data_IF_140078988700
#
_entry.id   IF_140078988700
#
_cell.length_a   1.000
_cell.length_b   1.000
_cell.length_c   1.000
_cell.angle_alpha   90.00
_cell.angle_beta   90.00
_cell.angle_gamma   90.00
#
_symmetry.space_group_name_H-M   'P 1'
#
loop_
_entity.id
_entity.type
_entity.pdbx_description
1 polymer ?
#
# COMPACT_ATOMS: atom_id res chain seq x y z
N UNK A 1 6.60 -10.98 2.47
CA UNK A 1 7.41 -10.06 2.30
C UNK A 1 6.57 -9.32 3.24
N UNK A 2 7.31 -8.21 3.81
CA UNK A 2 6.76 -7.52 5.19
C UNK A 2 6.45 -6.59 4.90
N UNK A 3 5.13 -5.92 4.99
CA UNK A 3 4.99 -4.96 4.42
C UNK A 3 4.47 -4.18 6.38
N UNK A 4 4.37 -2.31 5.83
CA UNK A 4 3.89 -1.82 6.77
C UNK A 4 3.15 -1.10 6.01
N UNK A 5 1.60 -0.57 7.01
CA UNK A 5 0.53 0.07 6.46
C UNK A 5 0.52 1.19 7.44
N UNK A 6 1.00 2.47 7.11
CA UNK A 6 0.76 3.60 7.85
C UNK A 6 -0.78 4.56 7.19
N UNK A 7 -1.33 4.37 8.52
CA UNK A 7 -3.33 4.44 8.88
C UNK A 7 -3.36 5.91 9.37
N UNK A 8 -3.43 6.89 8.22
CA UNK A 8 -3.21 8.17 8.44
C UNK A 8 -4.49 8.62 9.52
N UNK A 9 -4.74 8.14 10.74
CA UNK A 9 -6.07 8.58 11.25
C UNK A 9 -6.15 10.21 11.76
N UNK A 10 -5.11 10.32 12.05
CA UNK A 10 -4.76 11.89 12.41
C UNK A 10 -3.89 12.83 11.60
N UNK A 11 -3.83 12.17 10.61
CA UNK A 11 -2.43 12.52 9.94
C UNK A 11 -0.80 11.98 10.40
N UNK A 12 0.45 12.67 10.27
CA UNK A 12 1.30 12.09 10.49
C UNK A 12 2.57 13.47 10.89
N UNK A 13 3.26 12.86 11.68
CA UNK A 13 4.45 13.88 11.90
C UNK A 13 5.34 12.60 12.41
N UNK A 14 7.23 13.22 12.75
CA UNK A 14 8.17 12.59 12.79
C UNK A 14 8.12 11.58 13.87
N UNK A 15 7.74 12.62 15.38
CA UNK A 15 7.43 11.71 16.72
C UNK A 15 6.18 11.01 16.43
N UNK A 16 5.84 10.82 15.58
CA UNK A 16 4.59 10.23 15.65
C UNK A 16 4.53 8.65 14.58
N UNK A 17 5.80 9.21 13.72
CA UNK A 17 6.01 7.89 12.82
C UNK A 17 6.84 6.80 13.90
N UNK A 18 7.76 7.48 14.50
CA UNK A 18 8.83 7.47 15.29
C UNK A 18 7.83 6.47 16.79
N UNK A 19 7.28 7.07 17.14
CA UNK A 19 6.19 6.42 18.24
C UNK A 19 5.73 5.41 18.07
N UNK A 20 4.36 5.72 16.46
CA UNK A 20 4.12 4.34 16.21
C UNK A 20 5.22 3.17 16.18
N UNK A 21 6.03 3.32 15.26
CA UNK A 21 7.22 1.87 14.90
C UNK A 21 7.73 1.53 16.21
N UNK A 22 8.09 2.30 17.25
CA UNK A 22 8.37 1.61 18.89
C UNK A 22 7.34 0.81 19.11
N UNK A 23 6.39 1.19 18.97
CA UNK A 23 4.90 0.74 19.84
C UNK A 23 4.76 -0.56 18.73
N UNK A 24 4.94 -0.85 17.78
CA UNK A 24 4.72 -1.79 16.97
C UNK A 24 5.86 -2.68 16.98
N UNK A 25 6.49 -2.81 17.66
CA UNK A 25 7.95 -3.48 18.50
C UNK A 25 9.14 -3.36 17.58
N UNK A 26 9.49 -2.01 17.27
CA UNK A 26 10.64 -1.32 17.14
C UNK A 26 11.83 -1.45 18.72
N UNK A 27 12.90 -2.23 18.72
CA UNK A 27 13.50 -2.36 20.08
C UNK A 27 14.29 -0.78 20.48
N UNK A 28 13.53 -0.11 21.61
CA UNK A 28 13.74 1.20 21.49
C UNK A 28 15.16 1.46 22.30
N UNK A 29 15.34 0.56 22.91
CA UNK A 29 16.76 0.63 23.44
C UNK A 29 17.92 0.16 22.53
N UNK A 30 17.85 -0.47 21.66
CA UNK A 30 18.67 -0.10 19.85
C UNK A 30 18.49 0.67 19.60
N UNK A 31 17.70 1.65 18.96
CA UNK A 31 16.81 2.72 18.44
C UNK A 31 17.77 3.71 19.43
N UNK A 32 17.74 4.13 20.27
CA UNK A 32 18.42 4.50 21.14
C UNK A 32 19.97 4.58 21.03
N UNK A 33 20.65 3.83 21.35
CA UNK A 33 21.94 3.39 20.78
C UNK A 33 22.62 3.73 19.64
N UNK A 34 22.11 3.51 18.55
CA UNK A 34 21.87 3.75 17.56
C UNK A 34 21.94 5.13 17.07
N UNK A 35 20.76 6.10 17.55
CA UNK A 35 21.17 7.47 16.91
C UNK A 35 21.70 8.10 17.92
N UNK A 36 22.38 7.77 19.35
CA UNK A 36 23.56 8.43 20.33
C UNK A 36 25.05 7.87 18.83
N UNK A 37 24.81 7.70 17.91
CA UNK A 37 26.40 7.50 16.73
C UNK A 37 26.27 8.73 16.10
N UNK A 38 24.87 9.60 16.22
CA UNK A 38 24.92 10.56 15.18
C UNK A 38 25.33 11.78 16.04
N UNK A 39 26.89 12.20 15.24
CA UNK A 39 27.46 13.71 15.89
C UNK A 39 26.72 14.95 16.06
N UNK A 40 25.69 14.73 17.01
CA UNK A 40 24.65 15.96 17.52
C UNK A 40 25.09 16.49 18.77
N UNK A 41 24.57 17.43 18.77
CA UNK A 41 25.13 18.30 20.71
C UNK A 41 24.06 16.90 21.06
N UNK A 42 24.51 17.21 22.59
CA UNK A 42 23.82 16.14 23.27
C UNK A 42 22.11 16.42 23.36
N UNK A 43 21.48 15.34 23.00
CA UNK A 43 20.02 14.83 23.17
C UNK A 43 19.80 13.97 24.31
N UNK A 44 18.66 13.85 24.78
CA UNK A 44 17.77 12.52 25.29
C UNK A 44 16.55 12.35 24.54
N UNK A 45 15.98 11.17 24.14
CA UNK A 45 14.88 10.36 23.58
C UNK A 45 13.97 9.83 24.77
N UNK A 46 12.70 10.45 25.03
CA UNK A 46 11.87 10.07 25.79
C UNK A 46 10.94 9.11 25.20
N UNK A 47 10.48 8.27 25.43
CA UNK A 47 9.67 7.20 25.06
C UNK A 47 8.27 7.52 26.40
N UNK A 48 6.89 8.02 26.54
CA UNK A 48 5.91 7.60 27.46
C UNK A 48 4.97 6.83 27.10
N UNK A 49 3.63 5.90 27.70
CA UNK A 49 2.59 5.45 27.50
C UNK A 49 1.64 6.89 27.48
N UNK A 50 0.88 6.89 26.37
CA UNK A 50 0.01 7.82 26.48
C UNK A 50 -1.71 7.22 26.11
N UNK A 51 -2.90 7.84 27.39
CA UNK A 51 -3.94 7.55 26.15
C UNK A 51 -4.04 8.77 25.81
N UNK A 52 -5.03 8.70 23.67
CA UNK A 52 -5.55 9.39 23.65
C UNK A 52 -6.77 9.45 22.87
N UNK A 53 -8.57 9.95 23.62
CA UNK A 53 -9.05 9.38 23.34
C UNK A 53 -9.87 8.17 23.55
N UNK A 54 -9.18 7.37 24.69
CA UNK A 54 -9.64 5.82 24.83
C UNK A 54 -8.48 4.47 24.17
N UNK A 55 -7.32 5.71 23.30
CA UNK A 55 -6.40 4.79 22.50
C UNK A 55 -5.06 5.23 23.45
N UNK A 56 -4.35 4.03 23.90
CA UNK A 56 -3.30 3.95 24.11
C UNK A 56 -2.02 4.02 22.53
N UNK A 57 -1.02 4.73 23.12
CA UNK A 57 -0.27 5.13 22.11
C UNK A 57 1.36 5.29 23.13
N UNK A 58 2.16 5.50 21.80
CA UNK A 58 3.73 6.05 22.43
C UNK A 58 3.79 7.35 22.13
N UNK A 59 4.04 8.57 22.93
CA UNK A 59 4.28 9.83 22.52
C UNK A 59 6.22 9.78 22.36
N UNK A 60 7.15 10.11 21.92
CA UNK A 60 8.52 10.43 21.49
C UNK A 60 8.48 12.05 21.77
N UNK A 61 9.31 12.18 22.93
CA UNK A 61 9.66 13.51 23.43
C UNK A 61 11.38 13.65 22.87
N UNK A 62 12.23 14.27 22.24
CA UNK A 62 13.54 14.42 22.22
C UNK A 62 13.53 15.85 22.45
N UNK A 63 14.91 15.40 23.16
CA UNK A 63 15.21 16.60 24.84
C UNK A 63 16.53 17.19 24.40
N UNK A 64 16.93 17.98 23.33
CA UNK A 64 18.09 18.70 22.67
C UNK A 64 18.69 19.65 23.95
N UNK A 65 20.17 20.04 23.90
CA UNK A 65 20.20 21.11 24.90
C UNK A 65 20.99 22.36 24.24
N UNK A 66 20.44 22.45 23.02
CA UNK A 66 21.26 23.45 22.26
C UNK A 66 20.16 23.90 20.98
N UNK A 67 19.43 25.01 21.25
CA UNK A 67 18.47 25.58 20.86
C UNK A 67 18.85 26.41 19.08
N UNK A 68 19.04 26.36 18.09
CA UNK A 68 19.18 27.49 17.01
C UNK A 68 20.78 26.98 16.10
N UNK A 69 20.80 25.91 16.27
CA UNK A 69 21.53 25.65 15.44
C UNK A 69 21.03 25.58 13.50
N UNK A 70 21.21 26.40 12.55
CA UNK A 70 20.82 26.18 11.43
C UNK A 70 21.63 25.41 10.54
N UNK A 71 21.07 24.60 10.24
CA UNK A 71 21.62 23.20 9.45
C UNK A 71 21.31 23.32 7.87
N UNK A 72 22.48 22.98 6.75
CA UNK A 72 21.58 22.69 5.37
C UNK A 72 21.91 21.15 5.36
N UNK A 73 21.23 21.24 3.96
CA UNK A 73 20.64 19.48 3.75
C UNK A 73 22.53 19.23 3.58
N UNK A 74 23.22 19.65 2.85
CA UNK A 74 24.49 19.10 3.15
C UNK A 74 25.34 18.66 4.52
N UNK A 75 25.21 19.96 4.99
CA UNK A 75 25.98 19.23 6.50
C UNK A 75 24.79 18.14 7.34
N UNK A 76 23.71 17.76 6.95
CA UNK A 76 22.85 16.81 7.40
C UNK A 76 23.34 15.49 6.55
N UNK A 77 23.55 15.67 5.37
CA UNK A 77 23.96 14.88 4.90
C UNK A 77 25.44 14.10 5.13
N UNK A 78 26.24 14.98 5.26
CA UNK A 78 27.54 14.94 5.67
C UNK A 78 27.54 13.66 7.16
N UNK A 79 26.56 14.46 8.42
CA UNK A 79 26.11 14.43 9.44
C UNK A 79 26.08 12.40 9.45
N UNK A 80 25.12 12.06 8.38
CA UNK A 80 24.38 11.04 8.26
C UNK A 80 25.53 10.07 7.52
N UNK A 81 26.35 10.55 6.78
CA UNK A 81 27.27 10.01 6.10
C UNK A 81 28.29 9.11 6.88
N UNK A 82 28.58 10.14 8.19
CA UNK A 82 29.56 9.96 9.08
C UNK A 82 28.99 8.96 10.26
N UNK A 83 27.29 8.69 10.40
CA UNK A 83 27.12 7.80 11.44
C UNK A 83 26.71 6.29 10.75
N UNK A 84 27.61 5.54 11.63
CA UNK A 84 27.78 4.27 11.51
C UNK A 84 26.34 3.39 11.27
N UNK A 85 25.42 3.86 10.70
CA UNK A 85 23.69 3.00 10.63
C UNK A 85 24.49 1.90 10.01
N UNK A 86 23.50 1.11 10.21
CA UNK A 86 22.86 -0.20 9.22
C UNK A 86 22.74 0.31 7.90
N UNK A 87 23.03 0.10 6.31
CA UNK A 87 23.30 0.27 5.30
C UNK A 87 21.63 0.93 4.82
N UNK A 88 20.84 0.00 5.16
CA UNK A 88 19.55 0.52 4.64
C UNK A 88 18.50 1.44 5.49
N UNK A 89 18.95 1.58 6.58
CA UNK A 89 18.39 2.63 7.40
C UNK A 89 18.72 3.53 7.27
N UNK A 90 20.40 3.99 6.60
CA UNK A 90 21.34 5.03 6.20
C UNK A 90 20.40 5.17 4.79
N UNK A 91 20.64 4.79 4.11
CA UNK A 91 19.64 4.96 2.69
C UNK A 91 18.61 5.55 2.94
N UNK A 92 17.21 4.87 3.66
CA UNK A 92 16.54 5.47 3.73
C UNK A 92 16.21 6.87 4.52
N UNK A 93 17.08 7.08 5.29
CA UNK A 93 17.23 8.26 6.35
C UNK A 93 17.45 9.25 5.58
N UNK A 94 18.57 9.09 4.52
CA UNK A 94 19.26 10.30 3.14
C UNK A 94 17.99 10.22 1.91
N UNK A 95 17.42 9.50 1.95
CA UNK A 95 16.03 9.50 0.75
C UNK A 95 15.01 10.54 1.34
N UNK A 96 14.70 10.45 2.73
CA UNK A 96 13.68 11.34 3.38
C UNK A 96 14.07 12.61 3.52
N UNK A 97 15.69 12.74 3.91
CA UNK A 97 15.84 14.35 3.87
C UNK A 97 15.97 14.59 2.75
N UNK A 98 16.63 13.91 1.30
CA UNK A 98 16.68 14.38 -0.16
C UNK A 98 15.24 15.07 -0.47
N UNK A 99 14.22 13.95 -0.36
CA UNK A 99 12.50 14.35 -0.61
C UNK A 99 11.88 15.75 -0.28
N UNK A 100 12.94 15.86 1.44
CA UNK A 100 12.07 17.18 2.24
C UNK A 100 13.12 18.16 1.55
N UNK A 101 14.49 17.93 1.19
CA UNK A 101 15.01 19.05 0.84
C UNK A 101 14.87 19.46 -0.87
N UNK A 102 13.97 18.54 -1.48
CA UNK A 102 13.89 18.95 -2.98
C UNK A 102 12.97 20.00 -2.31
N UNK A 103 11.72 19.33 -1.98
CA UNK A 103 10.70 20.48 -1.57
C UNK A 103 10.82 21.73 -1.25
N UNK A 104 11.75 21.87 -0.32
CA UNK A 104 12.02 23.17 0.49
C UNK A 104 12.92 23.72 -1.24
N UNK A 105 13.83 23.40 -1.61
CA UNK A 105 14.25 23.73 -2.94
C UNK A 105 13.72 25.06 -4.07
N UNK A 106 12.39 23.94 -4.27
CA UNK A 106 11.34 24.40 -5.34
C UNK A 106 10.54 25.67 -4.20
N UNK A 107 9.54 25.49 -3.28
CA UNK A 107 9.31 26.05 -2.30
C UNK A 107 10.02 27.91 -2.16
N UNK A 108 11.13 27.55 -2.09
CA UNK A 108 12.12 28.68 -2.33
C UNK A 108 13.00 29.14 -2.73
N UNK A 109 12.96 28.24 -4.23
CA UNK A 109 13.35 28.47 -5.33
C UNK A 109 15.01 28.53 -5.18
N UNK A 110 15.65 27.77 -4.82
CA UNK A 110 17.44 28.00 -4.04
C UNK A 110 17.44 26.23 -4.90
N UNK A 111 18.64 25.94 -4.97
CA UNK A 111 19.62 24.87 -5.38
C UNK A 111 19.77 24.02 -3.51
N UNK A 112 18.97 22.62 -4.30
CA UNK A 112 19.01 22.02 -3.13
C UNK A 112 20.28 21.90 -2.22
N UNK A 113 21.53 21.89 -2.54
CA UNK A 113 22.61 21.53 -1.59
C UNK A 113 22.55 22.93 -0.69
N UNK A 114 21.81 24.02 -1.01
CA UNK A 114 22.37 25.34 -0.69
C UNK A 114 20.57 25.68 0.44
N UNK A 115 19.61 24.79 0.58
CA UNK A 115 18.91 24.34 1.64
C UNK A 115 18.84 24.21 3.29
N UNK A 116 18.24 25.27 3.28
CA UNK A 116 19.09 25.47 5.18
C UNK A 116 17.42 24.98 5.90
N UNK A 117 17.24 24.12 6.32
CA UNK A 117 15.88 23.88 7.27
C UNK A 117 16.18 24.78 8.29
N UNK A 118 15.04 25.43 8.52
CA UNK A 118 14.89 26.54 9.88
C UNK A 118 13.99 25.76 11.01
N UNK A 119 12.90 24.51 10.44
CA UNK A 119 12.05 24.17 11.69
C UNK A 119 13.12 22.43 11.48
N UNK A 120 12.97 22.00 10.60
CA UNK A 120 13.23 20.48 9.96
C UNK A 120 15.27 20.14 10.63
N UNK A 121 15.95 21.58 10.50
CA UNK A 121 17.21 20.75 10.68
C UNK A 121 17.49 21.05 12.30
N UNK A 122 16.71 21.27 13.09
CA UNK A 122 16.94 20.97 14.51
C UNK A 122 16.92 19.44 14.87
N UNK A 123 17.51 19.07 16.45
CA UNK A 123 17.97 17.46 16.61
C UNK A 123 16.46 17.12 16.77
N UNK A 124 15.63 17.23 16.91
CA UNK A 124 14.20 16.51 17.19
C UNK A 124 13.64 16.19 15.67
N UNK A 125 13.92 16.84 14.47
CA UNK A 125 13.47 16.55 13.13
C UNK A 125 14.58 15.37 12.67
N UNK A 126 15.97 15.93 13.30
CA UNK A 126 16.51 14.70 12.59
C UNK A 126 16.60 13.31 13.72
N UNK A 127 17.03 13.39 14.63
CA UNK A 127 16.39 12.06 15.67
C UNK A 127 15.07 11.06 15.13
N UNK A 128 13.86 11.71 14.60
CA UNK A 128 12.56 11.75 14.25
C UNK A 128 12.79 10.71 13.09
N UNK A 129 13.59 11.55 12.05
CA UNK A 129 13.53 10.84 11.25
C UNK A 129 14.50 9.53 10.72
N UNK A 130 15.83 9.93 11.30
CA UNK A 130 16.92 8.75 11.39
C UNK A 130 16.28 7.65 12.41
N UNK A 131 15.56 7.85 13.35
CA UNK A 131 14.72 6.92 14.01
C UNK A 131 13.65 6.12 13.67
N UNK A 132 13.06 6.60 13.05
CA UNK A 132 11.84 6.16 11.73
C UNK A 132 12.33 5.39 10.48
N UNK A 133 13.45 5.52 10.04
CA UNK A 133 14.19 4.68 9.44
C UNK A 133 14.98 3.54 9.87
N UNK A 134 15.74 3.67 11.07
CA UNK A 134 15.97 2.65 11.99
C UNK A 134 15.20 1.83 12.28
N UNK A 135 13.81 1.84 12.88
CA UNK A 135 12.70 1.28 13.31
C UNK A 135 12.23 0.60 12.16
N UNK A 136 12.22 1.03 11.05
CA UNK A 136 11.67 0.38 9.61
C UNK A 136 12.50 -0.62 9.41
N UNK A 137 13.69 -0.13 9.74
CA UNK A 137 14.84 -1.69 9.11
C UNK A 137 14.74 -2.47 10.01
N UNK A 138 14.58 -2.31 11.88
CA UNK A 138 14.41 -3.40 12.53
C UNK A 138 13.65 -4.08 12.38
N UNK A 139 12.42 -3.50 12.38
CA UNK A 139 10.93 -4.55 11.86
C UNK A 139 11.35 -4.85 10.83
N UNK A 140 12.47 -4.85 10.06
CA UNK A 140 12.09 -5.87 8.27
C UNK A 140 11.13 -5.17 7.84
N UNK A 141 10.71 -4.03 7.45
CA UNK A 141 9.68 -3.49 6.38
C UNK A 141 10.57 -3.35 5.11
N UNK A 142 9.35 -4.11 4.21
CA UNK A 142 10.71 -4.37 2.90
C UNK A 142 9.46 -3.43 2.09
N UNK A 143 8.45 -3.36 2.15
CA UNK A 143 7.24 -2.47 1.43
C UNK A 143 6.85 -1.05 2.41
N UNK A 144 6.01 -0.55 2.29
CA UNK A 144 5.38 0.43 2.83
C UNK A 144 3.64 1.14 2.09
N UNK A 145 2.81 1.23 2.62
CA UNK A 145 1.84 1.91 1.71
C UNK A 145 0.75 2.80 3.01
N UNK A 146 0.60 4.06 2.52
CA UNK A 146 -0.48 4.61 3.38
C UNK A 146 -2.21 4.47 2.82
N UNK A 147 -2.91 5.06 4.36
CA UNK A 147 -3.77 5.79 3.69
C UNK A 147 -4.05 7.04 2.82
N UNK A 148 -5.24 7.36 2.65
CA UNK A 148 -5.49 9.03 2.10
C UNK A 148 -4.69 9.57 3.44
N UNK A 149 -4.31 10.76 3.06
CA UNK A 149 -3.38 11.25 4.36
C UNK A 149 -4.69 13.27 4.34
N UNK A 150 -5.14 12.75 5.92
CA UNK A 150 -5.43 14.59 6.21
C UNK A 150 -4.75 15.67 6.66
N UNK A 151 -4.73 16.47 5.64
CA UNK A 151 -4.13 17.70 5.77
C UNK A 151 -4.26 18.54 7.31
N UNK A 152 -5.30 18.63 7.52
CA UNK A 152 -6.10 19.72 8.30
C UNK A 152 -6.58 20.90 7.27
N UNK A 153 -6.48 21.76 8.00
CA UNK A 153 -6.78 23.41 7.53
C UNK A 153 -6.78 24.57 7.94
N UNK A 154 -6.75 25.77 7.38
CA UNK A 154 -5.91 27.04 8.79
C UNK A 154 -4.48 27.56 8.04
N UNK A 155 -4.37 28.64 9.65
CA UNK A 155 -3.21 29.06 8.96
C UNK A 155 -2.11 27.99 10.95
N UNK A 156 -0.88 27.92 10.21
CA UNK A 156 0.08 27.59 11.03
C UNK A 156 1.06 28.49 11.45
N UNK A 157 2.02 28.78 12.89
CA UNK A 157 3.04 29.79 13.24
C UNK A 157 3.99 28.98 12.48
N UNK A 158 4.78 29.84 11.72
CA UNK A 158 6.31 29.33 11.71
C UNK A 158 7.33 30.39 11.74
N UNK A 159 8.65 29.88 11.62
CA UNK A 159 9.88 30.80 11.42
C UNK A 159 9.48 31.66 10.61
N UNK A 160 8.93 31.53 8.96
CA UNK A 160 8.24 32.14 8.42
C UNK A 160 7.07 33.03 8.50
N UNK A 161 7.07 32.83 9.74
CA UNK A 161 5.12 33.66 9.70
C UNK A 161 4.17 32.64 9.75
N UNK A 162 2.63 33.18 9.68
CA UNK A 162 1.98 32.70 9.34
C UNK A 162 1.82 32.12 7.93
N UNK A 163 1.83 30.29 8.05
CA UNK A 163 1.42 29.67 7.03
C UNK A 163 0.80 29.17 6.50
N UNK A 164 0.02 28.47 5.50
CA UNK A 164 -1.34 28.14 5.27
C UNK A 164 -0.91 26.31 5.22
N UNK A 165 -2.30 25.88 6.48
CA UNK A 165 -1.91 24.50 5.86
C UNK A 165 -2.81 23.51 5.36
N UNK A 166 -2.34 22.76 4.65
CA UNK A 166 -1.13 22.26 4.34
C UNK A 166 -0.09 22.99 3.97
N UNK A 167 1.29 22.69 4.75
CA UNK A 167 2.28 23.94 4.43
C UNK A 167 2.78 23.71 3.28
N UNK A 168 3.58 24.55 2.50
CA UNK A 168 3.89 24.57 1.06
C UNK A 168 4.88 23.04 0.97
N UNK A 169 5.67 23.53 1.98
CA UNK A 169 6.76 22.19 1.75
C UNK A 169 5.82 20.48 1.93
N UNK A 170 4.58 20.43 2.31
CA UNK A 170 3.89 19.20 2.58
C UNK A 170 3.21 19.09 0.89
N UNK A 171 2.66 20.25 0.42
CA UNK A 171 1.88 20.24 -0.75
C UNK A 171 3.08 19.60 -1.83
N UNK A 172 4.03 19.80 -1.64
CA UNK A 172 5.66 19.56 -2.85
C UNK A 172 5.21 18.16 -1.93
N UNK A 173 5.48 17.62 -1.26
CA UNK A 173 6.11 16.34 -0.73
C UNK A 173 5.16 14.95 -1.32
N UNK A 174 3.57 15.60 -1.04
CA UNK A 174 2.17 14.68 -0.84
C UNK A 174 2.32 15.33 -2.69
N UNK A 175 2.73 15.83 -3.67
CA UNK A 175 2.16 15.70 -4.94
C UNK A 175 1.77 14.43 -5.52
N UNK A 176 0.87 13.90 -5.86
CA UNK A 176 0.50 12.57 -6.46
C UNK A 176 -0.63 11.77 -5.29
N UNK A 177 -0.32 11.96 -3.84
CA UNK A 177 -1.31 11.62 -2.86
C UNK A 177 -2.69 11.95 -2.58
N UNK A 178 -3.93 10.89 -2.19
CA UNK A 178 -4.80 11.05 -2.05
C UNK A 178 -4.55 12.06 -0.88
N UNK A 179 -5.02 13.50 -1.34
CA UNK A 179 -5.35 13.99 0.61
C UNK A 179 -6.65 14.58 0.66
N UNK A 180 -6.82 14.77 1.67
CA UNK A 180 -8.26 15.40 2.26
C UNK A 180 -8.50 16.16 3.07
N UNK A 181 -9.02 16.85 3.86
CA UNK A 181 -9.74 17.69 4.87
C UNK A 181 -11.11 17.38 5.49
N UNK A 182 -10.96 16.98 6.65
CA UNK A 182 -12.50 17.25 7.51
C UNK A 182 -12.50 18.23 8.58
N UNK A 183 -12.38 19.87 7.75
CA UNK A 183 -12.30 20.58 8.81
C UNK A 183 -11.51 21.18 9.87
N UNK A 184 -10.34 20.19 10.06
CA UNK A 184 -9.63 20.23 11.27
C UNK A 184 -8.75 21.45 11.44
N UNK A 185 -9.00 22.20 12.18
CA UNK A 185 -8.00 23.47 11.87
C UNK A 185 -6.82 23.65 12.74
N UNK A 186 -6.10 22.72 12.63
CA UNK A 186 -4.89 22.80 13.02
C UNK A 186 -3.70 21.64 11.89
N UNK A 187 -2.39 21.72 11.87
CA UNK A 187 -1.76 20.96 10.83
C UNK A 187 -1.79 19.37 11.60
N UNK A 188 -2.17 18.71 10.48
CA UNK A 188 -1.91 17.24 10.59
C UNK A 188 -1.15 16.43 10.10
N UNK A 189 -0.34 17.23 9.48
CA UNK A 189 0.67 16.70 8.65
C UNK A 189 1.86 18.01 8.40
N UNK A 190 3.02 17.77 9.00
CA UNK A 190 4.17 18.32 9.39
C UNK A 190 5.00 17.82 7.92
N UNK A 191 6.18 18.88 7.94
CA UNK A 191 7.01 18.55 6.60
C UNK A 191 7.60 17.36 6.69
N UNK A 192 8.30 17.19 8.03
CA UNK A 192 8.50 15.68 8.70
C UNK A 192 7.97 14.17 8.47
N UNK A 193 6.56 14.10 9.16
CA UNK A 193 5.51 13.46 8.36
C UNK A 193 5.49 13.14 6.77
N UNK A 194 5.17 13.95 6.36
CA UNK A 194 5.08 14.12 5.05
C UNK A 194 6.15 13.41 4.10
N UNK A 195 7.83 14.18 4.56
CA UNK A 195 9.13 13.54 3.92
C UNK A 195 9.11 11.95 4.49
N UNK A 196 9.04 11.66 5.59
CA UNK A 196 8.61 10.19 5.66
C UNK A 196 8.04 9.47 4.89
N UNK A 197 6.26 9.37 4.62
CA UNK A 197 5.34 9.29 3.34
C UNK A 197 6.12 9.30 2.26
N UNK A 198 6.36 10.19 1.87
CA UNK A 198 6.56 10.05 0.10
C UNK A 198 8.24 9.74 0.38
N UNK A 199 8.71 9.30 0.60
CA UNK A 199 10.45 8.46 0.82
C UNK A 199 10.14 7.13 1.06
N UNK A 200 9.16 6.40 2.04
CA UNK A 200 8.99 5.40 2.55
C UNK A 200 7.79 4.47 1.81
N UNK A 201 6.85 4.99 1.37
CA UNK A 201 5.14 4.40 0.91
C UNK A 201 5.67 4.29 -1.04
N UNK A 202 5.29 3.07 -1.57
CA UNK A 202 4.91 2.66 -2.57
C UNK A 202 3.69 3.02 -3.44
N UNK A 203 2.83 3.36 -2.80
CA UNK A 203 1.51 3.62 -3.00
C UNK A 203 0.37 4.11 -1.88
N UNK A 204 -0.99 4.58 -2.28
CA UNK A 204 -1.64 5.01 -1.29
C UNK A 204 -3.11 3.83 -1.70
N UNK A 205 -3.40 3.95 -0.54
CA UNK A 205 -5.16 3.39 -0.62
C UNK A 205 -5.66 2.54 0.39
N UNK A 206 -6.17 1.78 0.24
CA UNK A 206 -6.98 0.76 1.17
C UNK A 206 -5.70 -0.25 1.68
N UNK A 207 -5.85 -0.71 2.69
CA UNK A 207 -5.04 -1.44 3.54
C UNK A 207 -4.72 -2.91 2.55
N UNK A 208 -3.61 -3.39 1.87
CA UNK A 208 -3.23 -4.17 1.14
C UNK A 208 -3.63 -5.42 2.13
N UNK A 209 -4.21 -6.43 1.26
CA UNK A 209 -4.11 -7.92 2.01
C UNK A 209 -3.15 -8.45 2.51
N UNK A 210 -2.92 -8.43 3.69
CA UNK A 210 -1.84 -8.64 4.86
C UNK A 210 -2.56 -9.44 5.84
N UNK A 211 -1.74 -10.17 6.57
CA UNK A 211 -1.28 -11.10 7.73
C UNK A 211 -0.96 -9.84 9.09
N UNK A 212 -1.73 -9.46 9.51
CA UNK A 212 -1.15 -8.39 10.89
C UNK A 212 -0.61 -8.75 11.46
N UNK A 213 0.51 -8.73 12.05
CA UNK A 213 1.48 -8.92 13.07
C UNK A 213 1.89 -8.76 14.51
N UNK A 214 1.84 -7.25 13.86
CA UNK A 214 1.99 -6.20 14.86
C UNK A 214 1.46 -4.96 14.67
N UNK A 215 0.76 -4.17 15.40
CA UNK A 215 0.51 -2.56 15.09
C UNK A 215 0.96 -1.64 16.43
N UNK A 216 1.06 -0.30 15.89
CA UNK A 216 1.29 0.57 17.07
C UNK A 216 0.78 1.39 16.51
N UNK A 217 0.37 2.71 17.77
CA UNK A 217 0.09 3.58 17.83
C UNK A 217 1.33 5.10 18.42
N UNK A 218 1.21 5.87 17.51
CA UNK A 218 2.02 7.22 17.64
C UNK A 218 1.35 8.63 18.07
N UNK A 219 1.47 8.99 19.30
CA UNK A 219 0.84 10.20 19.57
C UNK A 219 1.02 11.54 19.12
N UNK A 220 -0.04 12.27 18.86
CA UNK A 220 0.47 13.51 18.54
C UNK A 220 0.52 14.46 19.93
N UNK A 221 1.11 15.22 19.77
CA UNK A 221 1.03 16.52 20.74
C UNK A 221 -0.43 17.42 20.49
N UNK A 222 -0.94 17.82 20.03
CA UNK A 222 -2.20 18.30 19.84
C UNK A 222 -3.18 17.68 20.53
N UNK A 223 -4.12 18.52 21.27
CA UNK A 223 -5.30 17.82 21.81
C UNK A 223 -6.28 17.75 20.89
N UNK A 224 -6.98 16.79 20.35
CA UNK A 224 -7.94 16.67 19.00
C UNK A 224 -9.05 16.24 19.66
N UNK A 225 -10.61 15.94 19.09
CA UNK A 225 -12.16 15.55 19.13
C UNK A 225 -11.98 14.33 18.94
N UNK A 226 -11.05 13.93 18.31
CA UNK A 226 -10.94 12.53 18.06
C UNK A 226 -9.21 11.72 18.36
N UNK A 227 -8.95 10.97 18.53
CA UNK A 227 -8.06 10.25 18.83
C UNK A 227 -6.51 10.67 17.97
N UNK A 228 -5.68 11.57 18.38
CA UNK A 228 -4.41 12.62 17.55
C UNK A 228 -3.49 11.47 17.28
N UNK A 229 -3.70 10.29 16.32
CA UNK A 229 -2.62 9.15 16.77
C UNK A 229 -2.46 8.67 15.25
N UNK A 230 -1.36 8.21 14.81
CA UNK A 230 -0.82 7.25 13.81
C UNK A 230 -1.18 6.34 14.28
N UNK A 231 -1.55 5.31 13.24
CA UNK A 231 -1.18 3.78 13.12
C UNK A 231 -0.37 3.38 12.43
N UNK A 232 0.27 2.56 12.29
CA UNK A 232 1.08 1.41 11.61
C UNK A 232 0.65 -0.03 11.71
N UNK A 233 0.26 -0.57 10.94
CA UNK A 233 0.39 -1.89 10.63
C UNK A 233 1.46 -3.03 10.58
N UNK A 234 2.08 -3.57 10.88
CA UNK A 234 3.11 -4.43 10.54
C UNK A 234 2.65 -5.95 9.95
N UNK A 235 2.88 -6.54 9.14
CA UNK A 235 2.50 -7.57 9.09
C UNK A 235 3.04 -8.48 7.55
N UNK A 236 2.78 -9.69 7.38
CA UNK A 236 2.87 -10.45 5.87
C UNK A 236 2.20 -9.90 5.23
N UNK A 237 2.48 -9.29 3.85
CA UNK A 237 1.74 -9.49 2.68
C UNK A 237 1.11 -11.05 2.09
N UNK A 238 -0.24 -10.80 2.72
CA UNK A 238 -0.64 -12.18 2.38
C UNK A 238 -0.97 -12.57 0.98
N UNK A 239 -0.29 -13.81 0.37
CA UNK A 239 -0.59 -13.98 -0.76
C UNK A 239 -1.94 -14.78 -1.44
N UNK A 240 -2.50 -13.53 -2.26
CA UNK A 240 -3.29 -14.04 -2.82
C UNK A 240 -3.52 -15.26 -3.69
N UNK A 241 -3.32 -16.63 -2.84
CA UNK A 241 -2.89 -17.97 -3.26
C UNK A 241 -4.22 -18.48 -4.48
N UNK A 242 -4.20 -17.61 -5.45
CA UNK A 242 -4.80 -18.30 -6.78
C UNK A 242 -6.49 -18.62 -6.74
N UNK A 243 -7.10 -18.26 -5.48
CA UNK A 243 -8.17 -17.70 -5.41
C UNK A 243 -8.39 -16.62 -5.85
N UNK A 244 -9.07 -15.85 -6.72
CA UNK A 244 -9.94 -14.69 -6.98
C UNK A 244 -10.22 -14.06 -5.97
N UNK A 245 -9.98 -13.01 -5.29
CA UNK A 245 -10.48 -12.07 -4.42
C UNK A 245 -12.18 -12.38 -4.61
N UNK A 246 -12.71 -12.97 -2.89
CA UNK A 246 -14.05 -12.67 -3.50
C UNK A 246 -14.62 -11.15 -3.66
N UNK A 247 -15.12 -11.66 -5.18
CA UNK A 247 -15.61 -9.91 -5.49
C UNK A 247 -16.86 -10.09 -4.51
N UNK A 248 -16.87 -8.65 -4.51
CA UNK A 248 -18.18 -8.00 -3.37
C UNK A 248 -19.46 -8.26 -4.47
N UNK A 249 -20.08 -9.29 -3.46
CA UNK A 249 -21.67 -9.20 -3.59
C UNK A 249 -22.15 -9.04 -4.87
N UNK A 250 -22.41 -7.67 -4.77
CA UNK A 250 -22.57 -6.58 -5.79
C UNK A 250 -20.78 -5.88 -6.13
N UNK A 251 -20.57 -5.86 -7.31
CA UNK A 251 -19.38 -5.02 -7.88
C UNK A 251 -19.58 -4.01 -9.32
N UNK A 252 -19.02 -2.90 -9.17
CA UNK A 252 -19.55 -2.43 -10.28
C UNK A 252 -18.06 -2.21 -10.80
N UNK A 253 -17.85 -3.34 -12.12
CA UNK A 253 -17.12 -3.60 -13.09
C UNK A 253 -16.73 -2.36 -14.52
N UNK A 254 -15.56 -2.78 -14.77
CA UNK A 254 -15.68 -1.74 -16.52
C UNK A 254 -15.35 -2.80 -17.45
N UNK A 255 -16.13 -2.95 -18.17
CA UNK A 255 -15.99 -3.82 -19.68
C UNK A 255 -15.42 -2.80 -20.39
N UNK A 256 -13.83 -2.93 -21.12
CA UNK A 256 -13.31 -2.16 -21.98
C UNK A 256 -13.58 -3.14 -23.19
N UNK A 257 -13.45 -2.33 -24.31
CA UNK A 257 -13.48 -2.84 -25.45
C UNK A 257 -13.03 -2.27 -26.99
N UNK A 258 -12.30 -2.99 -27.72
CA UNK A 258 -11.95 -2.39 -28.87
C UNK A 258 -12.05 -3.53 -30.17
N UNK A 259 -12.27 -2.93 -31.63
CA UNK A 259 -11.95 -3.65 -32.27
C UNK A 259 -10.99 -3.60 -33.18
N UNK A 260 -9.96 -4.65 -33.51
CA UNK A 260 -8.69 -4.79 -34.29
C UNK A 260 -9.42 -5.47 -35.46
N UNK A 261 -8.23 -4.86 -36.80
CA UNK A 261 -8.87 -5.59 -37.95
C UNK A 261 -7.53 -5.84 -38.36
N UNK A 262 -6.45 -5.20 -37.87
CA UNK A 262 -5.41 -4.74 -38.75
C UNK A 262 -4.22 -5.76 -37.71
N UNK A 263 -4.01 -6.51 -36.45
CA UNK A 263 -3.22 -6.84 -36.13
C UNK A 263 -3.39 -8.81 -36.41
N UNK A 264 -1.56 -8.88 -36.48
CA UNK A 264 -1.49 -10.91 -36.50
C UNK A 264 -2.03 -11.20 -35.31
N UNK A 265 -3.04 -12.41 -35.86
CA UNK A 265 -3.22 -13.30 -35.09
C UNK A 265 -3.19 -13.65 -34.01
N UNK A 266 -1.34 -13.86 -34.29
CA UNK A 266 -0.13 -14.31 -33.07
C UNK A 266 -0.29 -13.71 -31.90
N UNK A 267 -0.26 -12.36 -32.29
CA UNK A 267 -0.29 -11.06 -30.85
C UNK A 267 -1.20 -11.45 -29.96
N UNK A 268 -2.64 -11.97 -30.24
CA UNK A 268 -4.14 -11.81 -29.49
C UNK A 268 -3.64 -12.28 -28.60
N UNK A 269 -2.63 -13.93 -28.01
CA UNK A 269 -2.00 -14.66 -27.15
C UNK A 269 -1.66 -13.51 -25.99
N UNK A 270 -0.47 -12.69 -26.12
CA UNK A 270 0.15 -12.17 -25.53
C UNK A 270 -0.87 -10.79 -25.01
N UNK A 271 -1.45 -10.30 -26.19
CA UNK A 271 -2.40 -9.26 -25.56
C UNK A 271 -3.29 -9.98 -24.28
N UNK A 272 -3.61 -11.00 -24.30
CA UNK A 272 -4.88 -11.48 -23.40
C UNK A 272 -3.88 -11.48 -22.10
N UNK A 273 -2.50 -12.21 -22.32
CA UNK A 273 -1.75 -12.76 -20.77
C UNK A 273 -1.27 -11.39 -20.36
N UNK A 274 -0.90 -10.57 -21.03
CA UNK A 274 -0.61 -8.95 -20.64
C UNK A 274 -1.64 -8.29 -19.43
N UNK A 275 -3.13 -8.68 -20.27
CA UNK A 275 -3.94 -7.91 -19.62
C UNK A 275 -4.61 -9.25 -18.43
N UNK A 276 -4.51 -9.89 -18.28
CA UNK A 276 -4.45 -11.06 -17.18
C UNK A 276 -3.81 -10.80 -15.86
N UNK A 277 -2.34 -10.66 -16.36
CA UNK A 277 -1.38 -10.32 -15.63
C UNK A 277 -1.24 -9.04 -14.87
N UNK A 278 -1.91 -8.01 -15.71
CA UNK A 278 -2.18 -6.43 -15.11
C UNK A 278 -3.37 -6.63 -14.08
N UNK A 279 -3.98 -7.74 -13.88
CA UNK A 279 -5.44 -7.85 -13.30
C UNK A 279 -6.67 -7.70 -13.88
N UNK A 280 -6.65 -7.64 -15.05
CA UNK A 280 -8.45 -8.02 -15.48
C UNK A 280 -8.68 -9.41 -15.08
N UNK A 281 -9.70 -8.90 -14.74
CA UNK A 281 -10.71 -10.21 -14.26
C UNK A 281 -11.26 -11.51 -15.41
N UNK A 282 -11.38 -10.81 -16.32
CA UNK A 282 -11.38 -11.74 -17.55
C UNK A 282 -11.07 -10.86 -18.80
N UNK A 283 -10.58 -11.46 -19.69
CA UNK A 283 -9.99 -11.07 -21.15
C UNK A 283 -10.32 -12.54 -22.38
N UNK A 284 -11.33 -11.97 -22.89
CA UNK A 284 -11.82 -12.42 -24.58
C UNK A 284 -11.33 -12.09 -25.82
N UNK A 285 -11.59 -12.94 -26.68
CA UNK A 285 -11.64 -12.52 -28.20
C UNK A 285 -13.03 -12.77 -28.39
N UNK A 286 -13.67 -11.81 -29.44
CA UNK A 286 -14.80 -12.29 -30.07
C UNK A 286 -14.71 -11.65 -31.70
N UNK A 287 -15.31 -12.66 -32.77
CA UNK A 287 -14.64 -12.69 -33.70
C UNK A 287 -15.36 -11.66 -34.77
N UNK A 288 -15.82 -10.81 -35.38
CA UNK A 288 -16.84 -9.83 -35.81
C UNK A 288 -16.51 -9.53 -37.24
N UNK A 289 -17.41 -9.37 -37.68
CA UNK A 289 -17.21 -8.12 -39.87
C UNK A 289 -17.66 -6.82 -39.44
N UNK A 290 -16.59 -6.29 -40.27
CA UNK A 290 -16.49 -4.63 -39.84
C UNK A 290 -16.84 -3.82 -41.35
N UNK A 291 -17.09 -2.71 -41.45
CA UNK A 291 -17.28 -1.90 -42.70
C UNK A 291 -16.08 -2.53 -43.65
N UNK A 292 -16.85 -2.66 -45.03
CA UNK A 292 -16.48 -3.09 -46.17
C UNK A 292 -16.32 -4.92 -46.02
N UNK A 293 -16.61 -5.56 -44.87
CA UNK A 293 -16.54 -6.64 -45.11
C UNK A 293 -15.38 -7.21 -44.43
N UNK A 294 -14.76 -6.68 -43.64
CA UNK A 294 -13.29 -7.11 -43.14
C UNK A 294 -13.59 -7.44 -41.76
N UNK A 295 -13.20 -8.83 -41.68
CA UNK A 295 -13.35 -9.93 -40.96
C UNK A 295 -12.08 -9.14 -39.69
N UNK A 296 -12.88 -9.16 -38.61
CA UNK A 296 -11.87 -8.59 -37.55
C UNK A 296 -12.37 -8.63 -35.63
N UNK A 297 -11.58 -9.00 -34.95
CA UNK A 297 -11.96 -8.91 -33.53
C UNK A 297 -12.06 -8.26 -32.35
N UNK A 298 -13.10 -8.30 -31.79
CA UNK A 298 -13.01 -7.49 -30.51
C UNK A 298 -12.54 -8.18 -29.08
N UNK A 299 -11.65 -7.50 -28.77
CA UNK A 299 -10.79 -7.73 -27.47
C UNK A 299 -11.59 -6.86 -26.56
N UNK A 300 -12.10 -7.59 -25.68
CA UNK A 300 -13.06 -6.93 -24.10
C UNK A 300 -12.01 -7.85 -22.71
N UNK A 301 -12.34 -6.71 -21.88
CA UNK A 301 -11.54 -6.68 -21.12
C UNK A 301 -12.52 -6.06 -19.94
N UNK A 302 -12.72 -7.41 -18.75
CA UNK A 302 -13.39 -6.96 -17.61
C UNK A 302 -12.21 -6.63 -16.72
N UNK A 303 -12.53 -5.31 -16.00
CA UNK A 303 -11.49 -4.83 -15.14
C UNK A 303 -12.03 -4.18 -13.96
N UNK A 304 -11.65 -3.98 -12.54
CA UNK A 304 -12.17 -3.13 -11.78
C UNK A 304 -12.35 -1.64 -11.82
N UNK A 305 -12.62 -0.41 -11.66
CA UNK A 305 -12.68 0.82 -11.75
C UNK A 305 -10.94 1.07 -11.97
N UNK A 306 -10.48 1.06 -10.56
CA UNK A 306 -9.04 1.42 -10.54
C UNK A 306 -7.91 1.05 -11.81
N UNK A 307 -8.34 -0.08 -12.43
CA UNK A 307 -7.98 -0.73 -12.95
C UNK A 307 -7.28 -0.52 -14.42
N UNK A 308 -9.01 0.46 -15.18
CA UNK A 308 -9.05 0.51 -15.99
C UNK A 308 -8.15 1.57 -16.94
N UNK A 309 -7.21 2.57 -16.91
CA UNK A 309 -5.99 2.75 -17.21
C UNK A 309 -4.98 2.40 -17.67
N UNK A 310 -4.73 1.11 -16.85
CA UNK A 310 -3.44 0.02 -16.90
C UNK A 310 -4.29 -0.35 -18.11
N UNK A 311 -5.55 -1.12 -18.23
CA UNK A 311 -6.19 -2.18 -19.32
C UNK A 311 -6.06 -1.34 -20.33
N UNK A 312 -6.48 -0.69 -20.33
CA UNK A 312 -6.49 0.52 -21.37
C UNK A 312 -5.20 1.16 -22.27
N UNK A 313 -4.28 1.21 -21.60
CA UNK A 313 -2.78 1.71 -21.93
C UNK A 313 -1.98 0.03 -22.41
N UNK A 314 -2.61 -1.12 -21.80
CA UNK A 314 -2.42 -2.03 -22.93
C UNK A 314 -2.60 -2.56 -24.00
N UNK A 315 -3.92 -2.25 -24.37
CA UNK A 315 -4.68 -2.53 -25.24
C UNK A 315 -4.56 -1.13 -26.48
N UNK A 316 -3.98 0.23 -26.33
CA UNK A 316 -3.74 1.14 -26.78
C UNK A 316 -1.72 0.58 -27.35
N UNK A 317 -0.94 0.37 -26.59
CA UNK A 317 0.43 -0.40 -27.17
C UNK A 317 0.20 -1.42 -27.54
N UNK A 318 0.08 -2.92 -27.52
CA UNK A 318 -0.01 -3.86 -27.77
C UNK A 318 -1.20 -4.17 -28.60
N UNK A 319 -2.14 -3.41 -29.39
CA UNK A 319 -3.06 -3.98 -30.37
C UNK A 319 -2.89 -2.44 -31.41
N UNK A 320 -2.53 -1.43 -31.40
CA UNK A 320 -2.21 -0.34 -32.05
C UNK A 320 -3.42 0.27 -32.33
N UNK A 321 -4.79 -0.24 -31.62
CA UNK A 321 -5.69 0.72 -31.83
C UNK A 321 -5.93 2.15 -31.26
N UNK A 322 -6.72 2.84 -31.98
CA UNK A 322 -6.91 4.18 -31.98
C UNK A 322 -8.05 4.41 -31.01
N UNK A 323 -8.61 3.61 -30.80
CA UNK A 323 -9.99 3.89 -29.56
C UNK A 323 -10.40 2.65 -28.84
N UNK A 324 -10.36 2.75 -27.13
CA UNK A 324 -11.27 2.15 -26.30
C UNK A 324 -12.73 2.64 -25.71
N UNK A 325 -13.59 1.53 -26.11
CA UNK A 325 -14.66 2.13 -25.00
C UNK A 325 -15.00 1.46 -24.16
N UNK A 326 -15.97 2.08 -23.28
CA UNK A 326 -15.85 1.25 -21.80
C UNK A 326 -17.47 1.61 -21.56
N UNK A 327 -17.64 0.50 -21.04
CA UNK A 327 -19.17 0.11 -20.17
C UNK A 327 -18.69 -0.08 -18.79
N UNK A 328 -19.52 0.45 -17.78
CA UNK A 328 -20.01 0.05 -16.54
C UNK A 328 -20.51 -1.07 -16.23
N UNK A 329 -20.28 -2.22 -15.75
CA UNK A 329 -21.32 -3.53 -15.84
C UNK A 329 -21.41 -3.93 -14.02
N UNK A 330 -22.89 -3.77 -13.49
CA UNK A 330 -22.74 -4.12 -12.45
C UNK A 330 -22.89 -6.03 -12.67
N UNK A 331 -22.09 -6.56 -11.91
CA UNK A 331 -21.36 -7.74 -11.37
C UNK A 331 -22.12 -8.64 -10.12
N UNK A 332 -23.41 -8.99 -9.60
CA UNK A 332 -23.69 -9.67 -8.86
C UNK A 332 -23.08 -11.54 -9.23
N UNK A 333 -22.25 -11.63 -7.87
CA UNK A 333 -21.48 -12.93 -7.42
C UNK A 333 -22.50 -13.60 -6.39
N UNK A 334 -22.21 -14.92 -6.49
CA UNK A 334 -22.51 -15.52 -5.34
C UNK A 334 -21.50 -15.66 -4.46
N UNK A 335 -21.84 -15.79 -2.78
CA UNK A 335 -20.84 -16.23 -2.05
C UNK A 335 -20.34 -17.48 -2.37
N UNK A 336 -18.51 -17.21 -1.79
CA UNK A 336 -17.72 -18.48 -2.24
C UNK A 336 -17.30 -18.84 -1.08
N UNK A 337 -17.17 -20.38 -0.57
CA UNK A 337 -16.04 -20.75 0.34
C UNK A 337 -15.09 -21.86 -0.66
N UNK A 338 -14.42 -22.01 -0.46
CA UNK A 338 -13.16 -23.15 -0.38
C UNK A 338 -12.86 -24.31 0.86
N UNK A 339 -13.68 -25.12 0.44
CA UNK A 339 -13.63 -26.27 1.12
C UNK A 339 -12.28 -27.37 0.59
N UNK A 340 -11.53 -27.78 1.75
CA UNK A 340 -10.21 -28.73 1.11
C UNK A 340 -10.79 -30.05 1.65
N UNK A 341 -10.75 -31.30 0.17
CA UNK A 341 -11.09 -32.25 0.46
C UNK A 341 -9.94 -33.27 0.22
N UNK A 342 -10.15 -34.49 1.45
CA UNK A 342 -8.85 -35.53 1.24
C UNK A 342 -9.23 -36.42 0.02
N UNK A 343 -8.73 -36.60 -1.10
CA UNK A 343 -9.09 -37.16 -2.03
C UNK A 343 -7.94 -38.61 -1.89
N UNK A 344 -8.53 -39.70 -2.40
CA UNK A 344 -7.54 -41.22 -1.97
C UNK A 344 -6.15 -40.37 -2.64
N UNK A 345 -6.08 -39.69 -3.30
CA UNK A 345 -4.68 -39.44 -4.45
C UNK A 345 -4.01 -38.10 -3.70
N UNK A 346 -4.71 -36.91 -2.97
CA UNK A 346 -4.45 -35.82 -2.43
C UNK A 346 -4.96 -35.05 -2.41
N UNK A 347 -4.90 -33.96 -1.10
CA UNK A 347 -6.10 -32.90 -1.50
C UNK A 347 -6.48 -32.20 -2.82
N UNK A 348 -7.34 -31.51 -2.12
CA UNK A 348 -8.00 -30.78 -3.42
C UNK A 348 -8.70 -29.77 -2.66
N UNK A 349 -8.97 -28.68 -3.79
CA UNK A 349 -9.41 -27.47 -2.97
C UNK A 349 -10.21 -27.44 -4.02
N UNK A 350 -11.84 -26.86 -3.26
CA UNK A 350 -13.46 -27.15 -3.99
C UNK A 350 -13.87 -26.10 -3.69
N UNK A 351 -14.36 -25.12 -4.49
CA UNK A 351 -15.06 -24.01 -4.78
C UNK A 351 -16.30 -24.23 -4.32
N UNK A 352 -16.98 -23.60 -3.40
CA UNK A 352 -18.73 -23.78 -3.35
C UNK A 352 -19.19 -22.54 -3.02
N UNK A 353 -19.95 -22.36 -4.61
CA UNK A 353 -20.82 -20.91 -4.39
C UNK A 353 -22.50 -21.10 -3.38
N UNK A 354 -22.41 -20.38 -2.68
CA UNK A 354 -23.63 -20.16 -1.91
C UNK A 354 -24.78 -18.77 -2.90
N UNK A 355 -25.96 -19.39 -2.55
CA UNK A 355 -27.16 -18.51 -2.83
C UNK A 355 -27.71 -18.50 -1.82
N UNK A 356 -28.17 -17.40 -0.89
CA UNK A 356 -28.37 -17.13 0.39
C UNK A 356 -28.50 -18.07 1.27
N UNK A 357 -26.81 -18.30 1.64
CA UNK A 357 -26.03 -19.52 2.61
C UNK A 357 -26.14 -20.72 1.84
N UNK A 358 -26.97 -21.18 1.19
CA UNK A 358 -27.17 -22.78 0.41
C UNK A 358 -26.10 -22.66 -0.70
N UNK A 359 -25.53 -24.26 -0.13
CA UNK A 359 -24.52 -24.35 -1.47
C UNK A 359 -25.29 -24.58 -2.85
N UNK A 360 -24.96 -24.31 -3.97
CA UNK A 360 -25.43 -24.38 -5.70
C UNK A 360 -24.78 -24.53 -6.48
N UNK A 361 -23.70 -24.36 -6.48
CA UNK A 361 -22.66 -24.61 -6.95
C UNK A 361 -21.34 -25.51 -6.25
N UNK A 362 -20.46 -26.62 -6.78
CA UNK A 362 -19.61 -27.20 -6.45
C UNK A 362 -18.78 -27.48 -7.48
N UNK A 363 -17.13 -26.89 -7.11
CA UNK A 363 -16.41 -27.02 -8.58
C UNK A 363 -14.97 -27.11 -8.33
N UNK A 364 -14.37 -28.70 -7.85
CA UNK A 364 -12.81 -28.49 -7.66
C UNK A 364 -12.26 -27.78 -8.42
N UNK A 365 -10.89 -26.89 -7.98
CA UNK A 365 -10.06 -26.81 -8.42
C UNK A 365 -9.15 -27.52 -9.49
N UNK A 366 -9.42 -26.99 -10.79
CA UNK A 366 -8.78 -27.79 -11.95
C UNK A 366 -7.60 -28.03 -11.44
N UNK A 367 -6.55 -27.34 -11.36
CA UNK A 367 -4.98 -27.48 -11.26
C UNK A 367 -4.90 -28.39 -9.96
N UNK A 368 -5.57 -28.33 -8.83
CA UNK A 368 -4.92 -29.28 -7.53
C UNK A 368 -5.73 -30.64 -8.39
N UNK A 369 -6.31 -30.47 -9.07
CA UNK A 369 -6.91 -31.89 -9.87
C UNK A 369 -5.79 -32.87 -10.52
N UNK A 370 -5.74 -31.60 -11.56
CA UNK A 370 -4.00 -31.99 -12.53
C UNK A 370 -2.91 -32.28 -11.65
N UNK A 371 -2.51 -31.69 -10.60
CA UNK A 371 -1.56 -31.94 -10.11
C UNK A 371 -1.64 -33.35 -9.17
N UNK A 372 -2.50 -33.05 -8.23
CA UNK A 372 -2.76 -34.43 -7.88
C UNK A 372 -2.55 -36.15 -8.65
N UNK A 373 -3.42 -35.50 -10.09
CA UNK A 373 -3.48 -36.43 -10.80
C UNK A 373 -2.27 -37.12 -11.48
N UNK A 374 -1.22 -36.08 -11.93
CA UNK A 374 -0.14 -36.83 -12.21
C UNK A 374 0.94 -36.87 -11.68
N UNK A 375 1.29 -36.64 -9.97
CA UNK A 375 1.87 -37.49 -9.25
C UNK A 375 1.33 -38.50 -8.22
N UNK A 376 0.36 -39.13 -8.86
CA UNK A 376 -0.49 -40.02 -8.74
C UNK A 376 -0.65 -40.76 -9.91
N UNK A 377 -0.25 -40.41 -10.94
CA UNK A 377 0.16 -41.40 -12.15
C UNK A 377 -1.90 -41.94 -12.49
N UNK A 378 -3.06 -41.03 -12.09
CA UNK A 378 -4.20 -41.40 -12.56
C UNK A 378 -5.31 -40.15 -13.37
N UNK A 379 -6.42 -40.82 -14.01
CA UNK A 379 -6.88 -39.31 -14.78
C UNK A 379 -7.54 -38.24 -14.07
N UNK A 380 -6.76 -36.88 -14.17
CA UNK A 380 -7.61 -36.04 -13.64
C UNK A 380 -8.80 -35.82 -13.17
N UNK A 381 -10.05 -36.54 -14.19
CA UNK A 381 -10.99 -36.42 -14.24
C UNK A 381 -11.66 -37.29 -12.74
N UNK A 382 -10.99 -38.46 -12.73
CA UNK A 382 -11.24 -39.29 -11.44
C UNK A 382 -11.03 -38.37 -9.80
N UNK A 383 -10.04 -37.49 -10.13
CA UNK A 383 -9.73 -36.77 -8.63
C UNK A 383 -10.87 -35.93 -8.86
N UNK A 384 -11.33 -35.43 -10.14
CA UNK A 384 -12.51 -34.16 -10.13
C UNK A 384 -13.31 -35.05 -9.35
N UNK A 385 -13.92 -35.76 -10.21
CA UNK A 385 -15.65 -36.23 -9.90
C UNK A 385 -15.26 -36.82 -8.52
N UNK A 386 -13.98 -37.64 -7.71
CA UNK A 386 -13.77 -37.58 -6.36
C UNK A 386 -14.05 -36.77 -5.30
N UNK A 387 -13.14 -35.49 -5.69
CA UNK A 387 -13.29 -34.22 -4.62
C UNK A 387 -14.58 -33.77 -4.49
N UNK A 388 -15.42 -33.60 -5.96
CA UNK A 388 -16.95 -33.21 -6.41
C UNK A 388 -18.01 -33.80 -4.68
N UNK A 389 -17.38 -35.15 -5.09
CA UNK A 389 -18.52 -35.96 -4.44
C UNK A 389 -17.97 -36.05 -3.11
N UNK A 390 -17.04 -35.86 -2.53
CA UNK A 390 -16.36 -35.57 -1.19
C UNK A 390 -17.14 -34.39 -0.42
N UNK A 391 -16.91 -33.32 -1.28
CA UNK A 391 -17.47 -31.99 -0.66
C UNK A 391 -18.98 -31.99 -0.67
N UNK A 392 -19.72 -32.75 -1.21
CA UNK A 392 -20.97 -32.90 -1.02
C UNK A 392 -20.93 -33.66 0.11
N UNK A 393 -20.92 -34.74 0.33
CA UNK A 393 -20.75 -35.96 1.12
C UNK A 393 -20.94 -34.68 2.65
N UNK A 394 -19.54 -33.59 2.93
CA UNK A 394 -19.45 -33.03 3.91
C UNK A 394 -19.79 -31.52 4.10
N UNK A 395 -20.69 -30.99 2.98
CA UNK A 395 -21.75 -30.40 3.05
C UNK A 395 -23.14 -30.58 3.82
N UNK A 396 -23.03 -31.75 3.46
CA UNK A 396 -24.94 -32.70 4.20
C UNK A 396 -25.93 -32.22 3.59
N UNK A 397 -25.81 -32.36 1.90
CA UNK A 397 -26.28 -32.26 0.89
C UNK A 397 -27.27 -33.53 0.91
N UNK A 398 -28.64 -33.49 2.38
CA UNK A 398 -29.56 -34.44 1.84
C UNK A 398 -30.22 -33.77 0.58
N UNK A 399 -30.41 -34.23 -0.55
CA UNK A 399 -31.08 -34.19 -1.24
C UNK A 399 -32.71 -33.75 -0.91
N UNK A 400 -33.36 -32.43 -1.25
CA UNK A 400 -34.97 -32.48 -1.13
C UNK A 400 -35.40 -32.20 -2.26
#
# INVERSE_FOLDING_TARGET
MRLAYFDCIAGISGDMALGALIDAGADFDLLREELAKLPLEPFDIEVEDVETNGLNAKRVEVRATAAGIIRTYASIRALLDSAAFPPDALDLAQRIFRRLAEAEARVHRKEIDSVTFHEVGAVDSIVDIAGTALALTMLGVERAFSSAVPTGLGMTKTDHGAMPIPAPAVVELLRGAPLYSKGVPVELVTPTGAAILAATVEGYGELPLMSVQSVGYGAGSQRLDFPNVLRILVGEEAESRGAASPAPRDSTEVLLETNVDDLNPEVFEYVIEELLAAGAQDAWLAPVVMKKGRPAVTVSVLCSPERVDAMRGILFRETGTLGVRSTEVAKRALDREVLKVETAHGAVAVKVGLFEGRPVTISPEYEDCARVAREAGVPARHVYEEAARLARDQLGDHEA
#
